data_IF_183945883143
#
_entry.id   IF_183945883143
#
_cell.length_a   1.000
_cell.length_b   1.000
_cell.length_c   1.000
_cell.angle_alpha   90.00
_cell.angle_beta   90.00
_cell.angle_gamma   90.00
#
_symmetry.space_group_name_H-M   'P 1'
#
loop_
_entity.id
_entity.type
_entity.pdbx_description
1 polymer ?
#
# COMPACT_ATOMS: atom_id res chain seq x y z
N UNK A 1 11.54 18.66 -6.00
CA UNK A 1 11.10 17.33 -5.47
C UNK A 1 12.34 16.06 -6.18
N UNK A 2 11.70 15.32 -5.74
CA UNK A 2 12.68 13.98 -5.84
C UNK A 2 11.96 13.32 -7.10
N UNK A 3 12.81 12.47 -7.65
CA UNK A 3 12.48 11.41 -8.79
C UNK A 3 11.67 10.57 -8.03
N UNK A 4 10.56 10.30 -8.28
CA UNK A 4 9.78 9.44 -7.64
C UNK A 4 9.66 7.80 -8.14
N UNK A 5 10.42 8.12 -9.66
CA UNK A 5 10.77 6.80 -10.29
C UNK A 5 11.88 6.18 -9.58
N UNK A 6 12.39 6.90 -9.39
CA UNK A 6 13.98 6.59 -8.39
C UNK A 6 14.07 6.12 -6.78
N UNK A 7 13.43 6.92 -6.16
CA UNK A 7 12.52 6.34 -5.03
C UNK A 7 12.00 5.63 -4.85
N UNK A 8 11.25 4.99 -5.82
CA UNK A 8 10.53 3.57 -5.77
C UNK A 8 11.32 2.30 -6.12
N UNK A 9 11.95 3.01 -7.08
CA UNK A 9 12.88 1.83 -7.89
C UNK A 9 14.17 1.45 -6.58
N UNK A 10 14.35 2.45 -5.63
CA UNK A 10 14.75 2.24 -4.26
C UNK A 10 14.45 1.53 -2.87
N UNK A 11 13.02 1.94 -3.20
CA UNK A 11 12.00 1.06 -2.01
C UNK A 11 11.90 -0.16 -2.47
N UNK A 12 11.88 -0.64 -4.04
CA UNK A 12 11.67 -1.80 -4.37
C UNK A 12 12.80 -2.60 -4.27
N UNK A 13 14.51 -2.76 -4.21
CA UNK A 13 15.35 -3.01 -4.22
C UNK A 13 15.56 -3.08 -2.79
N UNK A 14 15.80 -1.98 -2.03
CA UNK A 14 16.51 -1.70 -0.62
C UNK A 14 15.78 -2.22 0.32
N UNK A 15 14.09 -1.77 0.48
CA UNK A 15 13.41 -1.61 1.71
C UNK A 15 12.91 -3.32 1.16
N UNK A 16 12.44 -3.63 0.27
CA UNK A 16 11.59 -4.81 0.05
C UNK A 16 12.44 -5.77 -0.31
N UNK A 17 13.07 -6.04 -1.81
CA UNK A 17 13.69 -7.48 -1.90
C UNK A 17 15.19 -7.74 -0.88
N UNK A 18 16.22 -6.96 -1.20
CA UNK A 18 17.29 -6.97 0.03
C UNK A 18 16.64 -7.52 1.34
N UNK A 19 15.37 -7.13 1.70
CA UNK A 19 14.89 -7.57 3.38
C UNK A 19 14.05 -8.88 3.01
N UNK A 20 14.08 -9.94 2.01
CA UNK A 20 12.91 -11.18 2.00
C UNK A 20 11.98 -10.99 1.48
N UNK A 21 11.69 -9.80 1.16
CA UNK A 21 10.19 -10.17 0.08
C UNK A 21 10.92 -10.61 -1.40
N UNK A 22 10.11 -11.90 -1.34
CA UNK A 22 11.07 -12.76 -2.47
C UNK A 22 9.50 -13.25 -3.50
N UNK A 23 8.81 -12.84 -3.02
CA UNK A 23 6.90 -13.32 -3.78
C UNK A 23 7.12 -12.13 -5.04
N UNK A 24 7.56 -12.47 -6.32
CA UNK A 24 7.81 -11.69 -7.22
C UNK A 24 5.83 -11.12 -7.63
N UNK A 25 4.70 -11.95 -7.47
CA UNK A 25 3.46 -11.12 -7.52
C UNK A 25 3.56 -9.66 -6.82
N UNK A 26 3.83 -10.02 -5.32
CA UNK A 26 3.96 -8.81 -4.71
C UNK A 26 4.76 -8.00 -5.16
N UNK A 27 6.03 -8.09 -5.84
CA UNK A 27 7.03 -7.31 -5.63
C UNK A 27 5.78 -5.96 -7.09
N UNK A 28 5.43 -7.57 -8.61
CA UNK A 28 4.93 -6.96 -9.40
C UNK A 28 4.19 -5.92 -9.43
N UNK A 29 2.95 -5.98 -7.98
CA UNK A 29 2.19 -5.16 -7.75
C UNK A 29 2.68 -3.86 -7.07
N UNK A 30 3.92 -4.13 -6.02
CA UNK A 30 4.41 -2.78 -5.43
C UNK A 30 5.11 -1.47 -6.79
N UNK A 31 5.50 -2.50 -7.94
CA UNK A 31 5.64 -1.28 -9.06
C UNK A 31 4.75 -0.59 -10.00
N UNK A 32 3.52 -1.43 -9.61
CA UNK A 32 2.33 -0.56 -10.61
C UNK A 32 1.72 0.70 -9.42
N UNK A 33 1.33 -0.20 -7.93
CA UNK A 33 0.42 0.93 -7.21
C UNK A 33 1.09 2.20 -6.87
N UNK A 34 0.76 3.01 -7.19
CA UNK A 34 1.50 4.58 -6.86
C UNK A 34 0.69 5.17 -5.50
N UNK A 35 1.80 4.58 -4.78
CA UNK A 35 2.07 5.25 -2.81
C UNK A 35 1.81 6.85 -2.97
N UNK A 36 2.24 7.20 -3.39
CA UNK A 36 2.04 8.47 -3.37
C UNK A 36 1.05 9.61 -3.97
N UNK A 37 -0.40 8.43 -4.33
CA UNK A 37 -1.72 8.90 -4.55
C UNK A 37 -2.63 8.38 -3.37
N UNK A 38 -2.04 7.75 -2.35
CA UNK A 38 -2.83 7.46 -1.15
C UNK A 38 -2.31 8.41 0.39
N UNK A 39 -1.64 9.20 -0.56
CA UNK A 39 -1.08 10.15 0.89
C UNK A 39 -1.04 11.36 0.41
N UNK A 40 -1.63 12.72 1.55
CA UNK A 40 -1.11 14.26 1.40
C UNK A 40 -0.08 14.49 0.40
N UNK A 41 -0.23 15.43 -0.57
CA UNK A 41 0.59 15.65 -1.34
C UNK A 41 1.53 16.75 -0.87
N UNK A 42 1.67 17.28 0.56
CA UNK A 42 2.61 17.62 1.43
C UNK A 42 3.74 16.23 1.28
N UNK A 43 3.51 15.64 1.87
CA UNK A 43 4.12 13.77 1.70
C UNK A 43 4.67 13.45 0.73
N UNK A 44 4.46 13.85 -0.44
CA UNK A 44 4.29 13.15 -1.52
C UNK A 44 6.26 12.84 -1.99
N UNK A 45 6.88 13.79 -1.58
CA UNK A 45 8.50 13.61 -1.93
C UNK A 45 9.01 12.23 -1.01
N UNK A 46 8.02 11.87 0.12
CA UNK A 46 8.63 10.53 1.15
C UNK A 46 7.53 9.50 0.77
N UNK A 47 6.70 9.44 0.14
CA UNK A 47 5.39 8.38 -0.82
C UNK A 47 6.78 7.29 -0.42
N UNK A 48 7.62 6.80 -0.89
CA UNK A 48 8.52 5.19 -0.65
C UNK A 48 9.72 5.74 0.15
N UNK A 49 9.62 6.20 1.02
CA UNK A 49 10.51 5.96 2.68
C UNK A 49 9.87 4.79 3.19
N UNK A 50 10.67 3.75 3.72
CA UNK A 50 9.91 3.17 4.50
C UNK A 50 9.96 3.42 5.97
N UNK A 51 8.96 4.05 6.02
CA UNK A 51 8.49 4.47 7.26
C UNK A 51 6.92 4.81 7.36
N UNK A 52 6.05 4.99 8.59
CA UNK A 52 5.00 5.30 8.50
C UNK A 52 4.72 6.99 7.81
N UNK A 53 3.54 7.23 7.09
CA UNK A 53 3.46 8.62 6.95
C UNK A 53 2.21 8.69 7.55
N UNK A 54 1.51 10.31 8.19
CA UNK A 54 0.59 10.42 9.12
C UNK A 54 -0.49 10.89 7.79
N UNK A 55 -1.66 10.23 8.01
CA UNK A 55 -3.10 10.36 7.04
C UNK A 55 -4.20 11.10 8.04
N UNK A 56 -4.96 11.48 7.44
CA UNK A 56 -6.36 12.26 8.39
C UNK A 56 -6.83 11.18 9.33
N UNK A 57 -7.69 11.97 10.54
CA UNK A 57 -8.10 11.26 11.89
C UNK A 57 -7.00 10.46 12.87
N UNK A 58 -5.69 11.26 12.52
CA UNK A 58 -4.36 10.95 13.25
C UNK A 58 -3.93 9.57 13.13
N UNK A 59 -4.19 8.61 11.91
CA UNK A 59 -4.00 7.73 11.55
C UNK A 59 -2.60 7.96 10.69
N UNK A 60 -2.05 6.43 10.24
CA UNK A 60 -0.96 6.38 9.58
C UNK A 60 -1.08 5.47 8.57
N UNK A 61 -0.57 5.80 7.18
CA UNK A 61 -0.07 4.73 5.99
C UNK A 61 0.85 3.86 6.70
N UNK A 62 0.73 2.56 6.38
CA UNK A 62 1.46 1.54 6.67
C UNK A 62 2.91 1.53 5.99
N UNK A 63 4.35 1.60 6.77
CA UNK A 63 5.51 1.44 6.19
C UNK A 63 5.69 0.23 4.52
N UNK A 64 6.20 0.77 3.88
CA UNK A 64 5.92 -0.55 2.18
C UNK A 64 6.56 -1.85 3.11
N UNK A 65 7.23 -1.62 3.61
CA UNK A 65 8.41 -3.29 4.40
C UNK A 65 6.89 -3.88 5.31
N UNK A 66 6.47 -3.33 5.28
CA UNK A 66 5.39 -3.84 6.24
C UNK A 66 4.16 -4.64 5.53
N UNK A 67 3.94 -3.63 4.72
CA UNK A 67 2.31 -3.42 3.55
C UNK A 67 2.87 -4.94 2.70
N UNK A 68 4.32 -5.04 2.34
CA UNK A 68 4.73 -6.22 1.59
C UNK A 68 4.80 -7.55 2.54
N UNK A 69 5.45 -7.27 3.40
CA UNK A 69 5.43 -8.71 4.11
C UNK A 69 4.45 -9.32 4.45
N UNK A 70 3.39 -7.90 5.18
CA UNK A 70 1.63 -8.63 5.48
C UNK A 70 1.04 -9.44 3.96
N UNK A 71 1.44 -8.77 3.33
CA UNK A 71 0.45 -9.28 1.91
C UNK A 71 1.20 -10.71 1.29
N UNK A 72 2.97 -10.89 1.54
CA UNK A 72 3.48 -11.87 1.37
C UNK A 72 3.17 -12.89 1.88
N UNK A 73 2.91 -13.01 3.63
CA UNK A 73 2.60 -13.79 4.22
C UNK A 73 1.41 -14.30 4.02
N UNK A 74 0.41 -13.31 3.74
CA UNK A 74 -1.03 -13.94 3.64
C UNK A 74 -0.56 -15.14 2.08
N UNK A 75 -0.03 -14.69 1.48
CA UNK A 75 0.46 -15.48 0.24
C UNK A 75 -0.83 -15.44 -0.45
N UNK A 76 -2.01 -14.47 -1.09
CA UNK A 76 -3.11 -14.87 -2.11
C UNK A 76 -3.20 -15.09 -2.96
N UNK A 77 -4.22 -15.54 -3.32
CA UNK A 77 -4.19 -16.18 -4.41
C UNK A 77 -5.74 -16.02 -5.49
N UNK A 78 -5.46 -15.81 -6.63
CA UNK A 78 -6.07 -15.31 -7.45
C UNK A 78 -7.56 -14.94 -7.25
N UNK A 79 -8.08 -16.49 -6.78
CA UNK A 79 -9.43 -16.60 -6.37
C UNK A 79 -10.04 -16.40 -5.02
N UNK A 80 -9.17 -16.13 -4.22
CA UNK A 80 -9.11 -16.01 -2.81
C UNK A 80 -10.11 -14.62 -2.74
N UNK A 81 -10.89 -14.48 -1.38
CA UNK A 81 -11.64 -12.92 -0.99
C UNK A 81 -11.29 -13.30 0.23
N UNK A 82 -10.70 -11.98 0.14
CA UNK A 82 -9.50 -10.92 1.83
C UNK A 82 -11.08 -9.63 2.11
N UNK A 83 -10.83 -9.96 3.28
CA UNK A 83 -11.53 -8.69 4.42
C UNK A 83 -10.27 -8.44 4.91
N UNK A 84 -9.75 -6.80 4.77
CA UNK A 84 -9.15 -5.77 5.40
C UNK A 84 -9.80 -5.23 6.37
N UNK A 85 -9.37 -4.79 7.84
CA UNK A 85 -9.65 -4.20 8.79
C UNK A 85 -8.90 -3.10 8.52
N UNK A 86 -9.43 -2.33 8.91
CA UNK A 86 -8.46 -0.86 8.75
C UNK A 86 -8.30 -0.38 6.98
N UNK A 87 -9.07 0.41 6.87
CA UNK A 87 -9.32 0.80 5.24
C UNK A 87 -7.93 1.70 4.91
N UNK A 88 -7.87 2.54 6.13
CA UNK A 88 -6.87 4.04 6.28
C UNK A 88 -7.15 4.93 4.93
N UNK A 89 -5.80 4.55 4.27
CA UNK A 89 -5.61 5.23 3.05
C UNK A 89 -5.96 4.30 1.59
N UNK A 90 -6.14 3.47 2.08
CA UNK A 90 -6.88 2.31 1.00
C UNK A 90 -5.28 1.74 0.39
N UNK A 91 -4.40 2.03 0.45
CA UNK A 91 -3.18 1.49 -0.25
C UNK A 91 -3.06 -0.29 0.27
N UNK A 92 -3.20 -0.43 1.39
CA UNK A 92 -3.20 -1.88 1.69
C UNK A 92 -4.34 -2.74 0.66
N UNK A 93 -5.59 -2.10 0.46
CA UNK A 93 -6.71 -2.37 -0.61
C UNK A 93 -6.21 -2.91 -1.78
N UNK A 94 -5.27 -1.44 -2.20
CA UNK A 94 -5.33 -1.14 -4.15
C UNK A 94 -3.99 -2.29 -3.86
N UNK A 95 -3.37 -2.88 -3.43
CA UNK A 95 -2.38 -3.88 -3.15
C UNK A 95 -2.75 -5.38 -3.67
N UNK A 96 -4.03 -6.02 -2.44
CA UNK A 96 -4.94 -6.85 -1.80
C UNK A 96 -5.74 -6.75 -3.68
N UNK A 97 -6.27 -6.08 -4.12
CA UNK A 97 -6.96 -6.22 -5.07
C UNK A 97 -6.93 -6.76 -6.95
N UNK A 98 -5.11 -6.03 -6.56
CA UNK A 98 -4.72 -6.93 -7.63
C UNK A 98 -3.80 -8.32 -7.47
N UNK A 99 -4.11 -8.92 -6.15
CA UNK A 99 -4.01 -10.19 -6.15
C UNK A 99 -4.66 -11.35 -6.09
N UNK A 100 -6.26 -10.83 -5.60
CA UNK A 100 -6.98 -11.67 -5.30
C UNK A 100 -8.46 -11.49 -6.01
N UNK A 101 -9.30 -12.08 -6.23
CA UNK A 101 -10.58 -11.79 -6.75
C UNK A 101 -10.97 -10.74 -6.19
N UNK A 102 -11.36 -10.57 -4.91
CA UNK A 102 -12.50 -9.80 -3.97
C UNK A 102 -11.67 -9.19 -3.12
N UNK A 103 -12.14 -7.82 -2.69
CA UNK A 103 -11.35 -7.51 -1.00
C UNK A 103 -12.61 -6.66 -0.79
N UNK A 104 -12.95 -7.14 0.39
CA UNK A 104 -13.80 -6.14 1.43
C UNK A 104 -12.97 -5.87 2.29
N UNK A 105 -13.39 -4.35 2.65
CA UNK A 105 -12.30 -3.25 3.73
C UNK A 105 -13.50 -2.80 4.67
N UNK A 106 -13.13 -2.89 5.99
CA UNK A 106 -14.36 -1.99 6.93
C UNK A 106 -13.00 -0.51 7.58
N UNK A 107 -13.71 0.27 7.86
CA UNK A 107 -13.25 1.77 7.96
C UNK A 107 -14.21 1.99 9.04
N UNK A 108 -13.84 2.32 10.34
CA UNK A 108 -14.79 2.97 11.23
C UNK A 108 -14.55 4.76 11.20
N UNK A 109 -13.58 5.14 10.21
CA UNK A 109 -14.10 6.61 10.47
C UNK A 109 -14.65 7.21 8.89
N UNK A 110 -15.31 7.73 9.53
CA UNK A 110 -16.34 8.11 7.68
C UNK A 110 -15.35 8.74 6.74
N UNK A 111 -14.81 9.69 7.31
CA UNK A 111 -13.98 10.67 5.89
C UNK A 111 -12.62 10.01 5.49
N UNK A 112 -11.98 8.76 6.41
CA UNK A 112 -11.11 8.57 5.86
C UNK A 112 -11.73 7.26 4.65
N UNK A 113 -12.44 6.59 5.34
CA UNK A 113 -13.61 5.02 4.36
C UNK A 113 -14.02 5.91 2.71
N UNK A 114 -14.30 7.79 2.88
CA UNK A 114 -14.66 7.97 1.77
C UNK A 114 -13.24 8.66 0.54
N UNK A 115 -12.06 9.00 1.38
CA UNK A 115 -10.89 9.15 0.62
C UNK A 115 -10.15 8.10 0.33
N UNK A 116 -10.12 6.54 0.90
CA UNK A 116 -9.83 5.48 0.23
C UNK A 116 -11.06 5.41 -0.83
N UNK A 117 -12.10 5.38 -0.49
CA UNK A 117 -12.92 5.35 -2.13
C UNK A 117 -12.70 5.94 -3.03
N UNK A 118 -12.69 7.14 -3.11
CA UNK A 118 -12.14 8.28 -4.02
C UNK A 118 -10.67 7.75 -4.91
N UNK A 119 -9.82 7.44 -4.01
CA UNK A 119 -8.92 6.95 -4.69
C UNK A 119 -8.66 5.59 -5.43
N UNK A 120 -9.26 4.77 -4.56
CA UNK A 120 -9.64 3.42 -5.11
C UNK A 120 -10.69 3.68 -6.87
N UNK A 121 -11.34 4.06 -7.09
CA UNK A 121 -12.08 4.10 -8.19
C UNK A 121 -11.43 3.90 -9.39
#
# INVERSE_FOLDING_TARGET
MRDLAKTKERMLKKHLAARGITNERVLDVFREVLREEFIPDRLRDLAYEDYPLAIDEGQTISQPYVVAFMTQLLDPKADDVVLEVGTGSGYQVAILSRLVKQVYTIERFEELGNTAREVLR
#
